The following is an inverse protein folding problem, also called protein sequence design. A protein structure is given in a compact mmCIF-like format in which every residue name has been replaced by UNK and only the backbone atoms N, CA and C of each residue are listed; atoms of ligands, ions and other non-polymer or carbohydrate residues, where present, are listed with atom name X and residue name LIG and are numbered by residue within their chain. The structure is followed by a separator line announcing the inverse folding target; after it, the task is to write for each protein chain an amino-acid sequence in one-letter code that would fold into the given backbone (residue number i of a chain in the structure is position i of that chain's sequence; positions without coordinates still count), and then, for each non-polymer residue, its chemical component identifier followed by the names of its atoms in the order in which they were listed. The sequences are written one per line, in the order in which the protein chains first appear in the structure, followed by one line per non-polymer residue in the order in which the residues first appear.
data_IF_427053452640
#
_entry.id   IF_427053452640
#
_cell.length_a   1.000
_cell.length_b   1.000
_cell.length_c   1.000
_cell.angle_alpha   90.00
_cell.angle_beta   90.00
_cell.angle_gamma   90.00
#
_symmetry.space_group_name_H-M   'P 1'
#
loop_
_entity.id
_entity.type
_entity.pdbx_description
1 polymer ?
#
# COMPACT_ATOMS: atom_id res chain seq x y z
N UNK A 1 -36.23 -40.35 39.57
CA UNK A 1 -37.77 -40.07 38.92
C UNK A 1 -37.53 -39.19 37.63
N UNK A 2 -36.95 -39.41 35.99
CA UNK A 2 -37.59 -40.63 35.43
C UNK A 2 -38.21 -38.58 34.73
N UNK A 3 -37.80 -38.33 33.83
CA UNK A 3 -38.15 -39.16 31.76
C UNK A 3 -37.00 -38.47 31.19
N UNK A 4 -36.65 -39.49 30.46
CA UNK A 4 -35.82 -39.32 29.00
C UNK A 4 -36.59 -39.29 27.78
N UNK A 5 -36.28 -38.72 26.82
CA UNK A 5 -36.79 -38.24 25.30
C UNK A 5 -36.61 -37.35 24.34
N UNK A 6 -35.17 -37.41 23.86
CA UNK A 6 -35.43 -37.96 22.27
C UNK A 6 -35.20 -36.75 21.46
N UNK A 7 -33.98 -36.59 20.48
CA UNK A 7 -33.89 -35.57 19.92
C UNK A 7 -34.94 -35.46 18.19
N UNK A 8 -34.92 -34.99 17.63
CA UNK A 8 -34.24 -35.07 16.23
C UNK A 8 -33.57 -34.07 15.73
N UNK A 9 -32.62 -33.80 14.71
CA UNK A 9 -31.37 -33.06 13.83
C UNK A 9 -33.08 -32.76 12.38
N UNK A 10 -32.40 -31.70 12.33
CA UNK A 10 -32.56 -30.60 11.15
C UNK A 10 -31.12 -30.24 10.71
N UNK A 11 -30.00 -30.69 9.94
CA UNK A 11 -29.38 -30.60 8.76
C UNK A 11 -29.99 -29.09 8.07
N UNK A 12 -29.53 -27.90 8.22
CA UNK A 12 -29.39 -27.49 6.94
C UNK A 12 -28.50 -26.18 6.68
N UNK A 13 -27.43 -27.57 6.03
CA UNK A 13 -26.16 -26.93 5.38
C UNK A 13 -26.66 -25.72 4.14
N UNK A 14 -26.39 -24.82 4.16
CA UNK A 14 -26.59 -23.72 2.82
C UNK A 14 -25.62 -23.17 2.98
N UNK A 15 -24.43 -23.12 1.84
CA UNK A 15 -23.15 -22.73 1.60
C UNK A 15 -23.39 -21.41 0.73
N UNK A 16 -23.35 -20.67 1.17
CA UNK A 16 -22.98 -19.11 -0.02
C UNK A 16 -22.40 -18.36 0.47
N UNK A 17 -21.00 -18.75 -0.79
CA UNK A 17 -20.31 -17.80 -1.95
C UNK A 17 -19.92 -16.29 -1.31
N UNK A 18 -19.00 -16.27 -1.24
CA UNK A 18 -18.51 -14.77 -0.94
C UNK A 18 -19.08 -13.42 -1.56
N UNK A 19 -19.42 -12.62 -1.07
CA UNK A 19 -19.72 -11.20 -1.95
C UNK A 19 -18.12 -10.77 -1.74
N UNK A 20 -17.19 -11.15 -2.88
CA UNK A 20 -16.34 -10.17 -3.24
C UNK A 20 -17.33 -8.78 -3.83
N UNK A 21 -17.09 -7.97 -3.49
CA UNK A 21 -18.00 -6.13 -3.84
C UNK A 21 -16.67 -5.73 -4.74
N UNK A 22 -18.08 -6.02 -5.81
CA UNK A 22 -16.86 -5.59 -7.47
C UNK A 22 -17.45 -4.63 -7.19
N UNK A 23 -16.50 -3.57 -7.50
CA UNK A 23 -17.01 -2.09 -7.64
C UNK A 23 -17.20 -2.26 -9.01
N UNK A 24 -18.27 -1.46 -9.79
CA UNK A 24 -18.83 -1.57 -11.20
C UNK A 24 -18.58 -0.33 -11.62
N UNK A 25 -17.39 -0.11 -12.79
CA UNK A 25 -17.37 0.70 -13.68
C UNK A 25 -18.38 0.86 -14.30
N UNK A 26 -19.03 1.55 -14.97
CA UNK A 26 -19.89 1.63 -16.11
C UNK A 26 -18.72 2.14 -17.55
N UNK A 27 -18.43 1.21 -18.40
CA UNK A 27 -17.59 1.43 -19.49
C UNK A 27 -18.96 1.70 -20.62
N UNK A 28 -18.61 2.99 -20.83
CA UNK A 28 -19.52 3.08 -22.49
C UNK A 28 -18.48 2.91 -23.64
N UNK A 29 -18.36 1.42 -24.34
CA UNK A 29 -17.36 1.16 -25.12
C UNK A 29 -17.91 2.41 -26.49
N UNK A 30 -17.28 2.77 -27.03
CA UNK A 30 -17.31 2.65 -28.53
C UNK A 30 -15.76 2.48 -28.44
N UNK A 31 -15.90 1.45 -29.70
CA UNK A 31 -14.19 0.72 -30.26
C UNK A 31 -14.08 -0.35 -29.40
N UNK A 32 -13.59 -1.83 -30.39
CA UNK A 32 -13.72 -2.64 -30.05
C UNK A 32 -11.69 -2.66 -29.62
N UNK A 33 -11.81 -2.79 -28.28
CA UNK A 33 -11.01 -2.30 -27.68
C UNK A 33 -10.25 -2.75 -26.09
N UNK A 34 -9.33 -4.02 -26.15
CA UNK A 34 -9.62 -4.18 -24.57
C UNK A 34 -8.75 -2.90 -23.47
N UNK A 35 -9.38 -2.36 -23.12
CA UNK A 35 -8.79 -1.36 -22.15
C UNK A 35 -7.19 -2.22 -21.83
N UNK A 36 -6.18 -1.27 -21.68
CA UNK A 36 -5.35 -1.15 -21.40
C UNK A 36 -4.86 -2.04 -19.73
N UNK A 37 -4.99 -3.12 -19.19
CA UNK A 37 -4.30 -3.48 -18.25
C UNK A 37 -4.01 -2.56 -17.31
N UNK A 38 -4.09 -2.45 -16.70
CA UNK A 38 -3.36 -1.54 -15.38
C UNK A 38 -2.49 -2.61 -14.91
N UNK A 39 -1.34 -2.20 -14.99
CA UNK A 39 -0.14 -3.18 -14.31
C UNK A 39 0.34 -2.16 -13.54
N UNK A 40 0.34 -2.79 -12.21
CA UNK A 40 0.88 -2.05 -10.86
C UNK A 40 2.54 -2.13 -10.81
N UNK A 41 3.00 -1.48 -10.85
CA UNK A 41 4.77 -1.50 -11.19
C UNK A 41 5.71 -0.35 -10.13
N UNK A 42 7.08 -0.73 -9.62
CA UNK A 42 7.48 0.10 -8.65
C UNK A 42 7.83 1.16 -9.17
N UNK A 43 8.64 2.28 -8.59
CA UNK A 43 8.69 3.49 -8.97
C UNK A 43 9.98 2.92 -9.12
N UNK A 44 10.60 3.59 -10.20
CA UNK A 44 12.27 3.42 -10.41
C UNK A 44 13.05 4.88 -9.05
N UNK A 45 14.39 4.02 -9.08
CA UNK A 45 14.44 4.42 -7.87
C UNK A 45 15.14 6.54 -7.94
N UNK A 46 14.88 7.13 -9.39
CA UNK A 46 15.23 8.32 -9.68
C UNK A 46 13.71 8.58 -9.59
N UNK A 47 12.03 7.97 -9.72
CA UNK A 47 10.72 8.26 -9.69
C UNK A 47 11.34 8.60 -8.35
N UNK A 48 11.53 7.47 -7.32
CA UNK A 48 10.97 7.53 -5.68
C UNK A 48 11.81 8.77 -5.49
N UNK A 49 12.95 8.99 -5.25
CA UNK A 49 13.50 10.29 -5.01
C UNK A 49 12.80 11.75 -5.44
N UNK A 50 12.54 11.72 -6.78
CA UNK A 50 11.53 12.48 -7.49
C UNK A 50 10.02 13.15 -6.45
N UNK A 51 9.40 11.62 -6.22
CA UNK A 51 7.82 11.32 -5.34
C UNK A 51 8.21 12.13 -3.77
N UNK A 52 9.60 11.42 -3.14
CA UNK A 52 9.70 11.56 -1.85
C UNK A 52 9.97 13.31 -1.84
N UNK A 53 10.83 13.91 -2.45
CA UNK A 53 10.76 15.31 -2.99
C UNK A 53 9.46 15.97 -3.04
N UNK A 54 8.68 16.01 -3.76
CA UNK A 54 7.39 16.82 -4.06
C UNK A 54 6.58 16.21 -2.80
N UNK A 55 6.10 14.85 -2.62
CA UNK A 55 5.35 15.09 -1.46
C UNK A 55 5.57 15.38 -0.16
N UNK A 56 7.03 15.42 0.35
CA UNK A 56 7.61 15.31 1.31
C UNK A 56 8.66 16.59 1.68
N UNK A 57 9.35 16.92 0.47
CA UNK A 57 10.11 18.26 0.63
C UNK A 57 11.10 17.68 1.02
N UNK A 58 11.39 15.90 1.01
CA UNK A 58 12.76 15.62 1.03
C UNK A 58 13.86 15.61 -0.09
N UNK A 59 14.33 16.05 -0.12
CA UNK A 59 15.91 16.35 -1.29
C UNK A 59 16.74 15.48 -0.66
N UNK A 60 16.75 14.37 0.37
CA UNK A 60 18.20 13.79 0.57
C UNK A 60 18.50 12.41 -0.03
N UNK A 61 17.64 12.11 -1.20
CA UNK A 61 18.17 11.25 -2.23
C UNK A 61 18.31 9.67 -1.71
N UNK A 62 17.20 8.92 -0.90
CA UNK A 62 17.09 8.13 -0.37
C UNK A 62 17.84 6.86 -1.06
N UNK A 63 17.20 6.90 -2.27
CA UNK A 63 17.33 5.61 -3.52
C UNK A 63 18.73 5.64 -3.84
N UNK A 64 19.52 6.64 -3.29
CA UNK A 64 20.91 6.33 -3.94
C UNK A 64 21.44 5.59 -2.90
N UNK A 65 21.21 4.85 -1.49
CA UNK A 65 21.86 4.00 -1.04
C UNK A 65 20.86 2.11 -1.40
N UNK A 66 20.13 2.62 -2.43
CA UNK A 66 19.68 1.12 -2.39
C UNK A 66 20.67 0.21 -3.37
N UNK A 67 20.78 -0.93 -3.59
CA UNK A 67 21.14 -2.09 -4.62
C UNK A 67 20.50 -1.42 -6.02
N UNK A 68 21.94 -1.76 -6.88
CA UNK A 68 21.68 -1.52 -8.25
C UNK A 68 20.06 -1.64 -8.96
N UNK A 69 19.80 -0.89 -9.65
CA UNK A 69 18.41 -1.09 -10.51
C UNK A 69 19.02 -1.68 -12.05
N UNK A 70 17.73 -2.88 -11.99
CA UNK A 70 17.84 -3.69 -13.60
C UNK A 70 17.98 -2.50 -14.48
N UNK A 71 18.67 -2.87 -15.35
CA UNK A 71 18.56 -1.69 -16.41
C UNK A 71 18.52 -2.57 -17.85
N UNK A 72 17.74 -2.80 -18.58
CA UNK A 72 17.73 -4.18 -19.77
C UNK A 72 17.18 -2.76 -20.69
N UNK A 73 18.08 -3.23 -21.71
CA UNK A 73 17.72 -2.71 -23.53
C UNK A 73 17.46 -0.97 -23.17
N UNK A 74 18.54 -0.46 -22.23
CA UNK A 74 18.93 0.78 -22.40
C UNK A 74 17.54 1.92 -21.34
N UNK A 75 16.86 1.29 -20.66
CA UNK A 75 15.90 1.53 -19.81
C UNK A 75 15.79 0.74 -18.16
N UNK A 76 14.63 1.61 -17.29
CA UNK A 76 14.91 0.78 -16.05
C UNK A 76 13.57 0.91 -15.55
N UNK A 77 12.42 0.80 -16.04
CA UNK A 77 11.05 1.12 -16.25
C UNK A 77 10.40 -0.61 -16.61
N UNK A 78 10.82 -1.33 -17.05
CA UNK A 78 10.28 -2.60 -17.43
C UNK A 78 9.19 -3.54 -16.37
N UNK A 79 8.48 -3.02 -16.42
CA UNK A 79 7.60 -3.93 -15.22
C UNK A 79 7.56 -4.92 -14.86
N UNK A 80 8.36 -6.28 -15.94
CA UNK A 80 8.15 -7.48 -15.92
C UNK A 80 9.11 -7.99 -14.94
N UNK A 81 10.05 -6.85 -14.84
CA UNK A 81 11.76 -7.61 -14.47
C UNK A 81 12.02 -6.43 -13.19
N UNK A 82 11.18 -5.68 -12.72
CA UNK A 82 11.33 -4.71 -11.21
C UNK A 82 10.53 -5.59 -10.36
N UNK A 83 11.42 -6.09 -9.61
CA UNK A 83 11.14 -6.97 -8.51
C UNK A 83 11.64 -6.41 -7.23
N UNK A 84 11.00 -6.49 -5.79
CA UNK A 84 11.64 -6.32 -4.81
C UNK A 84 12.56 -7.46 -4.09
N UNK A 85 13.99 -7.49 -4.19
CA UNK A 85 14.44 -8.26 -3.46
C UNK A 85 14.77 -7.88 -2.13
N UNK A 86 15.12 -8.94 -0.98
CA UNK A 86 14.73 -8.75 0.42
C UNK A 86 15.66 -7.40 0.60
N UNK A 87 17.25 -7.81 0.18
CA UNK A 87 18.10 -6.22 0.16
C UNK A 87 17.40 -4.85 0.06
N UNK A 88 16.60 -4.85 -1.26
CA UNK A 88 15.85 -3.93 -1.25
C UNK A 88 15.08 -3.38 -0.62
N UNK A 89 13.78 -4.32 -0.16
CA UNK A 89 12.89 -4.41 1.29
C UNK A 89 13.88 -3.87 2.13
N UNK A 90 14.80 -4.39 2.71
CA UNK A 90 15.60 -3.72 3.81
C UNK A 90 15.93 -2.32 3.87
N UNK A 91 16.39 -2.09 2.52
CA UNK A 91 16.69 -0.55 2.33
C UNK A 91 15.82 0.36 2.01
N UNK A 92 14.37 -0.33 1.92
CA UNK A 92 13.40 0.55 1.99
C UNK A 92 12.61 1.02 3.25
N UNK A 93 12.78 0.24 4.51
CA UNK A 93 12.32 0.00 5.31
C UNK A 93 13.04 1.75 6.33
N UNK A 94 14.63 1.19 5.75
CA UNK A 94 15.50 2.34 6.21
C UNK A 94 15.39 3.59 5.88
N UNK A 95 15.22 3.47 4.99
CA UNK A 95 14.56 4.49 4.02
C UNK A 95 13.81 5.67 4.56
N UNK A 96 12.67 4.80 5.08
CA UNK A 96 11.12 4.75 5.38
C UNK A 96 11.04 5.77 6.67
N UNK A 97 12.18 4.88 7.95
CA UNK A 97 12.06 5.67 9.11
C UNK A 97 12.79 7.01 8.72
N UNK A 98 14.19 7.02 8.13
CA UNK A 98 14.86 8.32 8.06
C UNK A 98 13.81 9.54 7.25
N UNK A 99 13.06 9.40 6.60
CA UNK A 99 12.09 9.79 5.51
C UNK A 99 11.07 10.36 6.78
N UNK A 100 10.20 9.56 7.51
CA UNK A 100 9.53 10.01 8.91
C UNK A 100 9.98 10.81 9.70
N UNK A 101 11.39 10.18 9.94
CA UNK A 101 12.29 11.43 10.67
C UNK A 101 12.44 13.11 10.26
N UNK A 102 12.51 12.78 8.93
CA UNK A 102 13.08 14.01 8.52
C UNK A 102 11.80 14.99 8.22
N UNK A 103 10.91 14.19 8.21
CA UNK A 103 9.08 15.04 7.54
C UNK A 103 8.60 15.60 9.06
N UNK A 104 9.25 15.27 10.14
CA UNK A 104 8.99 15.77 11.46
C UNK A 104 9.88 16.67 12.19
N UNK A 105 11.11 16.86 11.92
CA UNK A 105 11.86 17.19 12.60
C UNK A 105 11.54 18.88 12.65
N UNK A 106 10.76 19.35 12.29
CA UNK A 106 9.90 20.28 13.05
C UNK A 106 8.70 20.59 13.22
N UNK A 107 8.48 19.56 13.71
CA UNK A 107 6.96 18.73 14.13
C UNK A 107 6.16 19.06 12.89
N UNK A 108 5.00 18.67 13.10
CA UNK A 108 4.15 18.56 11.44
C UNK A 108 3.91 19.66 10.76
N UNK A 109 5.04 20.39 10.82
CA UNK A 109 4.99 21.51 9.72
C UNK A 109 3.70 21.19 8.35
N UNK A 110 3.66 20.30 7.93
CA UNK A 110 3.03 19.84 6.59
C UNK A 110 1.51 19.74 6.64
N UNK A 111 1.25 19.42 7.74
CA UNK A 111 -0.17 18.87 8.40
C UNK A 111 -0.67 17.89 7.78
N UNK A 112 1.04 16.65 8.19
CA UNK A 112 0.51 15.00 7.12
C UNK A 112 -0.08 14.42 8.25
N UNK A 113 -0.73 14.70 9.73
CA UNK A 113 -1.68 14.17 10.57
C UNK A 113 -2.73 14.83 10.41
N UNK A 114 -4.19 14.44 10.24
CA UNK A 114 -5.05 14.75 10.09
C UNK A 114 -5.67 15.51 11.58
N UNK A 115 -5.06 15.46 12.74
CA UNK A 115 -5.35 15.48 14.06
C UNK A 115 -3.88 15.97 14.54
N UNK A 116 -4.45 16.84 15.73
CA UNK A 116 -3.23 17.11 17.07
C UNK A 116 -3.45 16.50 18.31
N UNK A 117 -2.62 15.05 18.09
CA UNK A 117 -2.44 14.31 19.45
C UNK A 117 -2.39 14.82 20.61
N UNK A 118 -2.83 14.43 22.02
CA UNK A 118 -3.36 14.69 22.72
C UNK A 118 -1.81 13.90 23.97
N UNK A 119 -1.19 12.82 23.09
CA UNK A 119 -0.39 12.15 23.97
C UNK A 119 0.15 11.23 22.80
N UNK A 120 1.68 10.79 22.95
CA UNK A 120 2.02 9.60 22.37
C UNK A 120 1.48 8.35 21.41
N UNK A 121 0.69 8.23 22.66
CA UNK A 121 -0.58 6.89 22.69
C UNK A 121 -2.20 7.29 22.08
N UNK A 122 -2.31 8.62 21.52
CA UNK A 122 -3.42 8.88 20.93
C UNK A 122 -4.17 8.38 19.94
N UNK A 123 -4.96 7.04 20.87
CA UNK A 123 -5.51 6.05 19.44
C UNK A 123 -6.16 6.25 18.86
N UNK A 124 -6.93 7.35 19.51
CA UNK A 124 -8.28 8.31 18.47
C UNK A 124 -7.39 8.73 17.01
N UNK A 125 -6.61 10.12 17.72
CA UNK A 125 -5.84 10.37 16.15
C UNK A 125 -5.61 9.52 15.47
N UNK A 126 -4.18 8.19 15.79
CA UNK A 126 -3.84 7.31 15.37
C UNK A 126 -4.97 6.74 14.30
N UNK A 127 -5.91 6.56 14.59
CA UNK A 127 -7.37 6.00 13.91
C UNK A 127 -7.58 6.36 12.69
N UNK A 128 -7.78 7.82 12.80
CA UNK A 128 -7.94 8.70 11.22
C UNK A 128 -6.74 8.86 10.29
N UNK A 129 -5.49 9.00 10.55
CA UNK A 129 -4.08 8.47 9.83
C UNK A 129 -4.74 7.80 8.83
N UNK A 130 -5.37 6.59 8.21
CA UNK A 130 -5.26 5.73 7.47
C UNK A 130 -6.48 4.68 7.73
#
# INVERSE_FOLDING_TARGET
MTRWFQLPILFAASVLVGQSSQISFSEEARGSGVAPQAVLRRLTHSQYNKTVRDLLKDSTDPARQFPPEDYVNGFKNQYQTLSVSPLLAEAYSVAAERIAANAFRRGDSRGLIPCKPLSNDDAVCRTEFI
#
